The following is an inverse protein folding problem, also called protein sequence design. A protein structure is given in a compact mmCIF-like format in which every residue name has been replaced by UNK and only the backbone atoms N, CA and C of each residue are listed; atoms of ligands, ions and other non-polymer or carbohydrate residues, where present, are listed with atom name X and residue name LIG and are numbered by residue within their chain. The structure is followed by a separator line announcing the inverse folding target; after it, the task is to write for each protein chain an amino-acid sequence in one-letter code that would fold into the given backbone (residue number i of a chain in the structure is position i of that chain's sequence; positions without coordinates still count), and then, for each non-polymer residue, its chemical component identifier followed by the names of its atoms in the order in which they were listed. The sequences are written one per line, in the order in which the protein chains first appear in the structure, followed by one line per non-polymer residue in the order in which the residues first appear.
data_IF_498411279269
#
_entry.id   IF_498411279269
#
_cell.length_a   1.000
_cell.length_b   1.000
_cell.length_c   1.000
_cell.angle_alpha   90.00
_cell.angle_beta   90.00
_cell.angle_gamma   90.00
#
_symmetry.space_group_name_H-M   'P 1'
#
loop_
_entity.id
_entity.type
_entity.pdbx_description
1 polymer ?
#
# COMPACT_ATOMS: atom_id res chain seq x y z
N UNK A 1 -14.62 -8.17 -11.35
CA UNK A 1 -12.95 -8.25 -11.81
C UNK A 1 -12.62 -9.43 -11.07
N UNK A 2 -12.70 -9.57 -9.81
CA UNK A 2 -11.77 -11.09 -9.12
C UNK A 2 -12.12 -12.01 -9.34
N UNK A 3 -13.05 -12.54 -9.18
CA UNK A 3 -13.65 -13.26 -10.21
C UNK A 3 -13.18 -13.95 -11.69
N UNK A 4 -13.08 -13.04 -12.82
CA UNK A 4 -12.19 -13.19 -13.99
C UNK A 4 -10.94 -13.22 -13.80
N UNK A 5 -9.97 -12.45 -12.82
CA UNK A 5 -8.37 -12.71 -12.19
C UNK A 5 -8.76 -14.26 -12.54
N UNK A 6 -9.23 -14.99 -11.24
CA UNK A 6 -9.13 -15.76 -10.54
C UNK A 6 -8.92 -17.64 -11.78
N UNK A 7 -10.45 -17.13 -12.21
CA UNK A 7 -10.78 -17.88 -13.25
C UNK A 7 -9.80 -17.80 -14.54
N UNK A 8 -8.97 -16.94 -14.89
CA UNK A 8 -8.06 -16.26 -15.77
C UNK A 8 -6.62 -17.29 -15.52
N UNK A 9 -6.25 -17.03 -13.87
CA UNK A 9 -5.08 -17.15 -13.74
C UNK A 9 -5.34 -18.90 -13.61
N UNK A 10 -6.34 -19.61 -13.05
CA UNK A 10 -6.84 -20.82 -12.87
C UNK A 10 -6.21 -21.72 -14.41
N UNK A 11 -6.81 -21.10 -15.46
CA UNK A 11 -6.79 -21.80 -16.82
C UNK A 11 -5.64 -21.40 -17.41
N UNK A 12 -4.67 -20.78 -16.93
CA UNK A 12 -2.83 -21.26 -17.20
C UNK A 12 -2.50 -21.97 -15.92
N UNK A 13 -3.17 -22.44 -15.00
CA UNK A 13 -2.46 -23.72 -13.52
C UNK A 13 -1.61 -22.51 -12.68
N UNK A 14 -1.88 -21.45 -12.74
CA UNK A 14 -1.76 -20.80 -11.62
C UNK A 14 -2.76 -20.87 -10.42
N UNK A 15 -2.03 -21.52 -9.27
CA UNK A 15 -3.13 -21.74 -8.18
C UNK A 15 -3.08 -20.84 -6.99
N UNK A 16 -2.09 -19.78 -7.12
CA UNK A 16 -2.03 -19.04 -5.91
C UNK A 16 -2.97 -17.66 -6.20
N UNK A 17 -4.11 -17.68 -6.59
CA UNK A 17 -4.90 -16.74 -6.89
C UNK A 17 -5.14 -15.99 -5.74
N UNK A 18 -4.79 -15.55 -4.66
CA UNK A 18 -5.62 -14.08 -3.59
C UNK A 18 -4.41 -13.53 -3.83
N UNK A 19 -4.47 -12.39 -4.38
CA UNK A 19 -3.88 -11.08 -4.77
C UNK A 19 -4.74 -10.45 -3.45
N UNK A 20 -4.04 -9.41 -3.14
CA UNK A 20 -4.39 -8.80 -1.92
C UNK A 20 -6.12 -8.25 -1.84
N UNK A 21 -6.74 -8.29 -0.57
CA UNK A 21 -7.89 -8.04 -0.32
C UNK A 21 -8.01 -6.38 -0.14
N UNK A 22 -6.98 -5.73 -0.57
CA UNK A 22 -7.09 -3.86 -0.34
C UNK A 22 -7.99 -3.21 -1.25
N UNK A 23 -8.36 -2.14 -0.83
CA UNK A 23 -9.02 -1.29 -1.75
C UNK A 23 -8.58 -1.05 -3.01
N UNK A 24 -7.76 -0.60 -3.15
CA UNK A 24 -6.41 -0.02 -4.17
C UNK A 24 -7.01 -1.37 -5.30
N UNK A 25 -6.90 -2.57 -5.38
CA UNK A 25 -6.69 -3.77 -6.03
C UNK A 25 -8.31 -4.46 -6.30
N UNK A 26 -9.16 -3.55 -5.40
CA UNK A 26 -10.53 -3.89 -5.84
C UNK A 26 -11.34 -2.91 -7.35
N UNK A 27 -10.59 -1.74 -7.41
CA UNK A 27 -11.00 -0.72 -8.15
C UNK A 27 -10.02 -0.82 -9.64
N UNK A 28 -8.30 -1.15 -9.21
CA UNK A 28 -7.41 -0.96 -10.45
C UNK A 28 -6.54 -1.88 -10.28
N UNK A 29 -5.82 -2.64 -11.13
CA UNK A 29 -5.22 -3.98 -11.05
C UNK A 29 -4.29 -3.72 -12.10
N UNK A 30 -2.84 -4.10 -12.17
CA UNK A 30 -1.98 -4.49 -13.29
C UNK A 30 -1.91 -5.70 -13.54
N UNK A 31 -1.96 -6.30 -14.56
CA UNK A 31 -1.29 -7.83 -15.12
C UNK A 31 0.06 -7.96 -15.72
N UNK A 32 0.52 -8.60 -15.83
CA UNK A 32 1.16 -9.02 -17.13
C UNK A 32 1.35 -10.67 -17.90
N UNK A 33 0.09 -11.20 -17.53
CA UNK A 33 -0.54 -12.49 -17.59
C UNK A 33 0.02 -12.50 -19.35
N UNK A 34 0.08 -13.54 -19.89
CA UNK A 34 0.43 -13.59 -21.55
C UNK A 34 1.43 -13.24 -21.33
N UNK A 35 2.37 -12.50 -20.68
CA UNK A 35 3.23 -11.33 -21.68
C UNK A 35 3.12 -10.04 -21.98
N UNK A 36 1.53 -10.02 -21.66
CA UNK A 36 0.96 -8.70 -22.32
C UNK A 36 0.60 -7.46 -21.24
N UNK A 37 1.51 -6.45 -20.96
CA UNK A 37 0.74 -5.64 -20.18
C UNK A 37 -0.83 -5.14 -19.85
N UNK A 38 -1.55 -5.31 -19.07
CA UNK A 38 -3.11 -4.61 -18.99
C UNK A 38 -3.01 -4.18 -17.43
N UNK A 39 -3.97 -3.08 -18.08
CA UNK A 39 -4.68 -2.59 -16.45
C UNK A 39 -5.96 -2.88 -16.85
N UNK A 40 -6.27 -3.44 -15.49
CA UNK A 40 -7.76 -4.07 -15.44
C UNK A 40 -8.62 -3.34 -14.17
N UNK A 41 -10.18 -2.26 -14.99
CA UNK A 41 -10.71 -1.51 -13.89
C UNK A 41 -12.17 -2.28 -13.53
N UNK A 42 -12.20 -2.34 -12.42
CA UNK A 42 -13.02 -2.03 -12.00
C UNK A 42 -14.16 -0.91 -12.08
N UNK A 43 -15.02 -0.77 -13.35
CA UNK A 43 -15.50 0.06 -13.81
C UNK A 43 -16.78 1.09 -13.07
N UNK A 44 -17.52 0.23 -11.61
CA UNK A 44 -18.92 0.65 -11.02
C UNK A 44 -17.59 1.12 -10.01
N UNK A 45 -16.19 0.51 -9.37
CA UNK A 45 -15.85 1.56 -8.43
C UNK A 45 -14.73 3.04 -8.86
N UNK A 46 -14.23 2.30 -10.26
CA UNK A 46 -13.82 3.03 -10.64
C UNK A 46 -14.64 4.64 -10.76
N UNK A 47 -15.67 4.53 -11.61
CA UNK A 47 -16.72 5.80 -11.90
C UNK A 47 -16.88 6.40 -10.24
N UNK A 48 -17.27 6.10 -9.52
CA UNK A 48 -17.16 6.65 -8.00
C UNK A 48 -15.97 7.86 -7.85
N UNK A 49 -15.08 8.14 -8.40
CA UNK A 49 -13.78 8.45 -7.91
C UNK A 49 -14.07 9.94 -8.77
N UNK A 50 -13.76 11.06 -8.78
CA UNK A 50 -13.76 12.24 -9.27
C UNK A 50 -12.69 12.15 -10.56
N UNK A 51 -13.29 12.26 -11.99
CA UNK A 51 -12.22 12.70 -13.01
C UNK A 51 -10.76 12.82 -12.76
N UNK A 52 -10.40 14.13 -11.64
CA UNK A 52 -8.73 14.18 -11.93
C UNK A 52 -8.07 12.24 -10.66
N UNK A 53 -9.04 11.70 -9.80
CA UNK A 53 -8.45 11.09 -8.67
C UNK A 53 -8.90 9.75 -9.80
N UNK A 54 -9.94 9.45 -10.77
CA UNK A 54 -9.46 8.41 -12.28
C UNK A 54 -8.04 8.49 -12.70
N UNK A 55 -7.86 9.81 -13.50
CA UNK A 55 -6.73 10.00 -13.75
C UNK A 55 -5.19 9.34 -13.02
N UNK A 56 -5.34 9.42 -11.66
CA UNK A 56 -4.19 9.40 -10.65
C UNK A 56 -4.03 7.58 -10.72
N UNK A 57 -5.23 6.76 -10.38
CA UNK A 57 -5.88 5.49 -10.52
C UNK A 57 -4.77 5.06 -11.67
N UNK A 58 -5.73 5.20 -12.81
CA UNK A 58 -4.61 4.83 -14.25
C UNK A 58 -3.22 4.73 -13.88
N UNK A 59 -2.90 6.28 -13.96
CA UNK A 59 -1.14 6.40 -14.05
C UNK A 59 -0.59 5.62 -12.74
N UNK A 60 -1.00 5.32 -11.67
CA UNK A 60 -0.91 4.80 -10.71
C UNK A 60 -0.28 2.94 -10.97
N UNK A 61 -1.37 2.34 -11.84
CA UNK A 61 -1.12 1.01 -12.37
C UNK A 61 -0.22 1.22 -13.45
N UNK A 62 -0.29 2.25 -14.46
CA UNK A 62 0.73 2.12 -15.56
C UNK A 62 2.43 2.34 -14.96
N UNK A 63 2.30 3.15 -13.48
CA UNK A 63 3.68 2.99 -12.93
C UNK A 63 3.92 1.71 -12.40
N UNK A 64 3.44 1.55 -11.82
CA UNK A 64 3.55 -0.47 -10.75
C UNK A 64 4.04 -0.93 -12.46
N UNK A 65 3.28 -1.11 -13.79
CA UNK A 65 4.12 -1.91 -14.87
C UNK A 65 5.60 -1.28 -15.79
N UNK A 66 5.52 -0.41 -15.38
CA UNK A 66 6.81 0.48 -15.84
C UNK A 66 7.78 -0.10 -14.39
N UNK A 67 7.37 0.02 -13.34
CA UNK A 67 8.89 -0.04 -12.61
C UNK A 67 8.81 -1.19 -12.18
N UNK A 68 7.97 -2.18 -11.62
CA UNK A 68 7.41 -3.41 -11.30
C UNK A 68 6.66 -4.47 -11.96
N UNK A 69 7.31 -4.41 -13.35
CA UNK A 69 6.25 -5.42 -14.21
C UNK A 69 7.44 -6.80 -14.43
N UNK A 70 8.34 -6.33 -13.95
CA UNK A 70 9.16 -8.19 -14.01
C UNK A 70 8.96 -8.81 -13.10
N UNK A 71 8.90 -10.36 -13.45
CA UNK A 71 8.39 -11.42 -12.15
C UNK A 71 9.31 -11.30 -10.49
N UNK A 72 10.47 -10.55 -11.22
CA UNK A 72 11.48 -10.78 -9.74
C UNK A 72 11.02 -9.49 -8.70
N UNK A 73 10.13 -8.82 -8.66
CA UNK A 73 9.05 -7.78 -8.10
C UNK A 73 7.49 -8.68 -7.54
N UNK A 74 7.84 -10.08 -7.79
CA UNK A 74 6.84 -11.07 -7.19
C UNK A 74 7.17 -12.04 -6.19
N UNK A 75 8.86 -12.40 -5.83
CA UNK A 75 9.48 -12.77 -5.15
C UNK A 75 10.04 -12.45 -4.04
N UNK A 76 9.43 -12.38 -3.36
CA UNK A 76 10.53 -11.68 -1.91
C UNK A 76 10.86 -12.46 -1.12
N UNK A 77 12.03 -12.52 -0.64
CA UNK A 77 12.33 -13.67 0.59
C UNK A 77 12.61 -13.03 1.77
N UNK A 78 11.74 -13.61 2.86
CA UNK A 78 11.97 -12.83 4.29
C UNK A 78 13.68 -13.07 4.90
N UNK A 79 14.10 -11.53 4.97
CA UNK A 79 15.15 -12.15 6.08
C UNK A 79 15.42 -12.95 7.31
N UNK A 80 16.56 -13.70 7.60
CA UNK A 80 16.57 -14.06 8.96
C UNK A 80 16.15 -13.63 10.11
N UNK A 81 16.96 -12.83 9.96
CA UNK A 81 16.73 -11.49 11.45
C UNK A 81 15.08 -11.00 11.39
N UNK A 82 14.50 -10.76 10.50
CA UNK A 82 13.17 -10.76 10.76
C UNK A 82 12.86 -12.24 11.19
N UNK A 83 12.45 -13.34 10.94
CA UNK A 83 12.44 -14.33 11.01
C UNK A 83 12.50 -15.04 12.72
N UNK A 84 13.66 -14.38 12.68
CA UNK A 84 14.41 -15.04 14.55
C UNK A 84 13.45 -13.43 15.81
N UNK A 85 12.96 -12.66 15.10
CA UNK A 85 12.50 -10.83 15.42
C UNK A 85 10.79 -11.75 15.92
N UNK A 86 10.41 -12.02 14.43
CA UNK A 86 9.05 -12.57 14.76
C UNK A 86 8.60 -13.44 15.89
N UNK A 87 9.55 -14.47 15.85
CA UNK A 87 9.58 -15.48 16.46
C UNK A 87 9.54 -14.89 18.06
N UNK A 88 10.12 -14.10 18.23
CA UNK A 88 10.37 -13.61 19.67
C UNK A 88 9.27 -13.09 19.94
N UNK A 89 8.58 -12.15 18.82
CA UNK A 89 7.51 -11.92 18.88
C UNK A 89 6.19 -12.20 19.07
N UNK A 90 5.91 -13.79 18.78
CA UNK A 90 4.79 -14.32 19.10
C UNK A 90 4.48 -14.57 17.28
N UNK A 91 4.79 -13.70 16.30
CA UNK A 91 4.60 -14.06 15.21
C UNK A 91 4.96 -15.55 14.36
N UNK A 92 3.81 -15.85 13.73
CA UNK A 92 3.97 -17.22 12.83
C UNK A 92 4.55 -17.20 11.43
N UNK A 93 4.82 -18.17 10.47
CA UNK A 93 5.31 -17.95 9.68
C UNK A 93 4.17 -17.37 8.50
N UNK A 94 3.15 -17.80 8.20
CA UNK A 94 2.00 -17.71 7.32
C UNK A 94 1.70 -16.14 8.12
N UNK A 95 1.62 -15.47 9.19
CA UNK A 95 1.74 -14.05 9.71
C UNK A 95 2.51 -13.16 8.76
N UNK A 96 3.81 -13.62 8.84
CA UNK A 96 5.06 -12.68 8.28
C UNK A 96 5.21 -13.08 6.93
N UNK A 97 4.76 -13.91 5.91
CA UNK A 97 4.54 -13.94 5.14
C UNK A 97 3.34 -12.95 4.08
N UNK A 98 1.68 -12.88 5.67
CA UNK A 98 1.15 -12.12 4.67
C UNK A 98 1.48 -10.70 4.85
N UNK A 99 2.34 -10.51 6.22
CA UNK A 99 2.74 -8.74 6.06
C UNK A 99 3.68 -8.49 5.31
N UNK A 100 5.06 -9.67 4.78
CA UNK A 100 5.54 -9.22 3.45
C UNK A 100 5.02 -8.64 2.64
N UNK A 101 3.41 -9.41 1.90
CA UNK A 101 3.04 -9.12 1.09
C UNK A 101 2.20 -7.19 0.68
N UNK A 102 1.94 -7.00 2.08
CA UNK A 102 1.19 -5.95 2.38
C UNK A 102 2.19 -4.90 2.24
N UNK A 103 3.61 -5.01 2.90
CA UNK A 103 4.69 -4.48 2.72
C UNK A 103 5.20 -4.43 1.17
N UNK A 104 5.26 -5.10 0.45
CA UNK A 104 5.73 -5.40 -0.72
C UNK A 104 4.82 -4.70 -1.53
N UNK A 105 3.88 -4.49 -1.30
CA UNK A 105 2.66 -3.19 -2.05
C UNK A 105 2.75 -2.31 -1.61
N UNK A 106 3.28 -1.82 -0.36
CA UNK A 106 3.57 -0.34 0.11
C UNK A 106 4.27 -0.07 -0.32
N UNK A 107 5.75 -0.41 -0.14
CA UNK A 107 7.32 -0.19 -1.29
C UNK A 107 6.67 0.41 -2.45
N UNK A 108 6.17 -0.86 -3.46
CA UNK A 108 5.36 -0.09 -4.49
C UNK A 108 5.21 0.79 -5.11
N UNK A 109 3.83 0.93 -3.78
CA UNK A 109 3.42 2.03 -4.40
C UNK A 109 3.43 3.56 -4.25
N UNK A 110 4.95 3.94 -2.77
CA UNK A 110 5.68 4.61 -2.35
C UNK A 110 6.07 5.21 -4.03
N UNK A 111 7.05 4.01 -4.27
CA UNK A 111 7.99 3.91 -5.41
C UNK A 111 7.30 4.88 -6.35
N UNK A 112 5.87 4.49 -6.65
CA UNK A 112 5.53 4.67 -8.61
C UNK A 112 4.48 6.13 -8.03
N UNK A 113 4.56 6.59 -6.73
CA UNK A 113 4.33 7.44 -6.20
C UNK A 113 4.88 8.92 -6.75
N UNK A 114 6.54 8.62 -6.53
CA UNK A 114 7.61 9.18 -6.56
C UNK A 114 7.96 9.34 -8.21
N UNK A 115 8.62 7.96 -8.45
CA UNK A 115 7.96 8.45 -9.94
C UNK A 115 7.17 9.36 -10.79
N UNK A 116 5.67 9.18 -10.60
CA UNK A 116 4.91 10.01 -10.80
C UNK A 116 4.87 10.97 -10.67
N UNK A 117 5.76 11.89 -9.63
CA UNK A 117 5.56 12.98 -8.72
C UNK A 117 7.20 13.55 -10.10
N UNK A 118 7.92 12.99 -10.28
CA UNK A 118 8.84 13.43 -10.86
C UNK A 118 8.17 13.55 -12.28
N UNK A 119 7.55 13.31 -12.27
CA UNK A 119 6.84 13.17 -14.16
C UNK A 119 5.71 13.98 -14.18
N UNK A 120 5.97 15.20 -13.04
CA UNK A 120 4.90 15.96 -12.34
C UNK A 120 3.23 15.65 -12.96
N UNK A 121 2.97 14.81 -12.99
CA UNK A 121 1.85 13.75 -12.18
C UNK A 121 1.57 14.42 -10.96
N UNK A 122 1.33 15.39 -10.23
CA UNK A 122 1.15 15.88 -8.83
C UNK A 122 -0.50 16.02 -8.54
N UNK A 123 -0.89 16.95 -9.05
CA UNK A 123 -2.07 16.48 -8.80
C UNK A 123 -3.48 15.67 -9.00
N UNK A 124 -3.54 14.53 -10.11
CA UNK A 124 -4.07 13.29 -9.77
C UNK A 124 -3.33 12.49 -8.63
N UNK A 125 -2.62 12.03 -8.50
CA UNK A 125 -2.10 11.49 -7.28
C UNK A 125 -2.65 12.21 -6.04
N UNK A 126 -2.35 13.64 -5.75
CA UNK A 126 -2.84 13.93 -4.52
C UNK A 126 -4.23 13.72 -4.54
N UNK A 127 -5.57 14.06 -5.45
CA UNK A 127 -6.87 13.65 -5.84
C UNK A 127 -7.11 12.18 -5.21
N UNK A 128 -6.46 11.42 -5.76
CA UNK A 128 -6.61 10.25 -5.79
C UNK A 128 -6.00 9.87 -4.22
N UNK A 129 -5.37 10.55 -3.63
CA UNK A 129 -4.59 9.94 -1.97
C UNK A 129 -6.10 10.43 -1.20
N UNK A 130 -6.63 12.29 -1.75
CA UNK A 130 -7.86 12.39 -0.47
C UNK A 130 -9.06 11.31 -0.86
N UNK A 131 -9.31 10.89 -2.24
CA UNK A 131 -10.26 10.22 -2.13
C UNK A 131 -10.19 8.56 -1.63
N UNK A 132 -9.04 8.27 -1.55
CA UNK A 132 -8.49 7.14 -0.69
C UNK A 132 -8.66 6.87 0.32
N UNK A 133 -7.93 7.93 1.00
CA UNK A 133 -8.03 8.29 2.63
C UNK A 133 -9.21 8.47 3.17
N UNK A 134 -10.31 7.39 3.29
CA UNK A 134 -11.57 7.51 3.73
C UNK A 134 -11.45 6.69 4.57
N UNK A 135 -12.47 7.05 5.94
CA UNK A 135 -12.14 6.03 7.20
C UNK A 135 -13.45 5.30 6.62
N UNK A 136 -13.24 3.97 6.71
CA UNK A 136 -14.23 2.73 6.52
C UNK A 136 -14.53 2.50 7.84
N UNK A 137 -16.07 2.46 8.23
CA UNK A 137 -17.01 1.45 9.49
C UNK A 137 -16.02 0.46 9.79
N UNK A 138 -16.37 -0.43 8.23
CA UNK A 138 -15.52 -2.20 8.69
C UNK A 138 -14.19 -1.94 9.06
N UNK A 139 -12.89 -1.02 8.88
CA UNK A 139 -12.14 -1.23 9.49
C UNK A 139 -11.99 -0.84 10.82
N UNK A 140 -12.79 0.01 11.25
CA UNK A 140 -13.39 0.48 12.45
C UNK A 140 -14.17 -1.35 13.62
N UNK A 141 -14.64 -1.50 13.05
CA UNK A 141 -15.39 -2.79 13.88
C UNK A 141 -14.43 -4.25 13.44
N UNK A 142 -13.37 -3.96 12.01
CA UNK A 142 -12.62 -5.18 12.30
C UNK A 142 -11.56 -4.72 13.37
N UNK A 143 -10.99 -3.41 13.60
CA UNK A 143 -9.73 -3.27 15.06
C UNK A 143 -10.47 -3.75 16.41
N UNK A 144 -11.51 -3.28 15.71
CA UNK A 144 -12.37 -4.04 17.50
C UNK A 144 -12.04 -5.35 18.20
N UNK A 145 -12.71 -5.90 16.93
CA UNK A 145 -11.97 -7.62 17.32
C UNK A 145 -11.01 -7.97 16.67
N UNK A 146 -10.53 -7.41 16.52
CA UNK A 146 -9.03 -8.06 16.68
C UNK A 146 -7.79 -7.37 17.05
N UNK A 147 -7.83 -6.27 18.29
CA UNK A 147 -7.21 -5.75 18.74
C UNK A 147 -6.29 -5.82 20.31
N UNK A 148 -7.12 -6.73 20.57
CA UNK A 148 -6.16 -8.41 21.55
C UNK A 148 -5.26 -9.65 20.80
N UNK A 149 -5.44 -9.86 19.18
CA UNK A 149 -5.18 -10.58 18.83
C UNK A 149 -3.72 -9.94 18.19
N UNK A 150 -2.87 -10.85 18.83
CA UNK A 150 -1.46 -9.90 18.43
C UNK A 150 -0.51 -10.57 16.78
N UNK A 151 -0.88 -11.38 16.25
CA UNK A 151 -0.77 -11.24 14.72
C UNK A 151 -1.88 -10.59 14.02
N UNK A 152 -2.97 -10.66 14.63
CA UNK A 152 -3.99 -9.83 13.47
C UNK A 152 -3.77 -8.31 13.55
N UNK A 153 -3.65 -7.98 15.05
CA UNK A 153 -3.50 -6.59 15.07
C UNK A 153 -2.38 -6.31 14.03
N UNK A 154 -1.32 -7.04 13.96
CA UNK A 154 0.40 -6.64 13.65
C UNK A 154 -0.33 -6.70 11.81
N UNK A 155 -1.04 -7.66 11.90
CA UNK A 155 -1.28 -7.57 10.09
C UNK A 155 -1.58 -6.10 9.51
N UNK A 156 -3.11 -6.00 10.85
CA UNK A 156 -4.04 -4.71 10.40
C UNK A 156 -3.50 -3.65 10.37
N UNK A 157 -2.08 -2.97 11.35
CA UNK A 157 -1.13 -2.06 11.50
C UNK A 157 -0.45 -2.11 10.07
N UNK A 158 0.14 -2.95 9.59
CA UNK A 158 1.09 -3.23 8.56
C UNK A 158 -0.02 -2.96 6.92
N UNK A 159 -1.39 -3.10 7.18
CA UNK A 159 -2.38 -3.36 5.84
C UNK A 159 -2.13 -1.93 5.77
N UNK A 160 -2.38 -0.71 7.00
CA UNK A 160 -2.41 0.61 7.19
C UNK A 160 -1.09 1.05 6.61
N UNK A 161 -0.07 1.04 6.68
CA UNK A 161 1.37 1.70 6.15
C UNK A 161 0.85 1.78 4.48
N UNK A 162 0.05 0.92 3.71
CA UNK A 162 0.13 0.85 2.40
C UNK A 162 -0.17 2.59 1.59
N UNK A 163 -1.73 2.55 2.45
CA UNK A 163 -2.23 4.20 2.20
C UNK A 163 -1.61 5.24 2.47
N UNK A 164 -0.87 5.39 3.48
CA UNK A 164 0.09 5.85 4.81
C UNK A 164 1.29 6.19 3.45
N UNK A 165 2.03 5.66 3.11
CA UNK A 165 3.33 5.73 2.88
C UNK A 165 3.08 6.20 1.02
N UNK A 166 2.05 5.50 0.55
CA UNK A 166 1.58 5.68 -0.86
C UNK A 166 1.24 7.49 -0.84
N UNK A 167 1.18 8.15 0.35
CA UNK A 167 0.70 9.64 0.18
C UNK A 167 2.05 10.30 0.21
N UNK A 168 2.94 9.97 1.17
CA UNK A 168 4.63 10.33 1.88
C UNK A 168 4.75 11.57 0.89
N UNK A 169 4.94 10.79 -0.32
CA UNK A 169 6.06 11.47 -1.33
C UNK A 169 4.88 12.63 -1.52
N UNK A 170 4.06 13.08 -1.71
CA UNK A 170 3.55 13.42 -2.09
C UNK A 170 3.08 15.03 -0.87
N UNK A 171 3.33 14.60 0.29
CA UNK A 171 3.47 15.83 1.56
C UNK A 171 5.20 16.32 1.64
N UNK A 172 5.72 15.52 1.31
CA UNK A 172 7.53 15.98 0.81
C UNK A 172 7.53 16.81 0.01
N UNK A 173 6.49 17.11 -0.88
CA UNK A 173 7.06 18.22 -2.00
C UNK A 173 6.72 19.77 -1.28
N UNK A 174 8.00 20.27 -2.31
CA UNK A 174 8.23 21.37 -1.34
C UNK A 174 6.72 22.51 -1.92
N UNK A 175 6.50 23.39 -0.81
CA UNK A 175 4.98 24.69 -0.66
C UNK A 175 5.34 25.33 -2.05
N UNK A 176 4.75 24.91 -3.16
CA UNK A 176 4.97 25.66 -4.40
C UNK A 176 3.48 26.12 -4.97
N UNK A 177 3.47 26.93 -5.81
CA UNK A 177 2.27 27.10 -7.04
C UNK A 177 1.66 26.14 -6.98
N UNK A 178 2.23 25.17 -7.32
CA UNK A 178 1.75 24.03 -7.86
C UNK A 178 0.97 22.68 -6.80
N UNK A 179 1.21 23.02 -5.89
CA UNK A 179 0.89 22.29 -4.94
C UNK A 179 0.72 23.25 -3.44
N UNK A 180 -0.62 23.32 -3.17
CA UNK A 180 -0.55 24.63 -2.02
C UNK A 180 -0.45 24.07 -0.67
N UNK A 181 -0.03 24.76 0.06
CA UNK A 181 -0.10 24.42 1.86
C UNK A 181 -1.43 23.84 2.36
N UNK A 182 -2.36 24.64 2.17
CA UNK A 182 -4.07 23.85 2.38
C UNK A 182 -3.93 22.63 1.45
N UNK A 183 -3.94 22.24 0.54
CA UNK A 183 -4.06 20.82 -0.20
C UNK A 183 -2.95 19.93 0.63
N UNK A 184 -1.63 20.45 1.38
CA UNK A 184 -1.31 19.95 2.25
C UNK A 184 -2.11 19.36 3.42
N UNK A 185 -2.12 20.26 4.31
CA UNK A 185 -3.03 20.50 5.97
C UNK A 185 -4.15 19.37 5.24
N UNK A 186 -5.22 19.79 4.22
CA UNK A 186 -6.00 18.67 3.87
C UNK A 186 -5.93 17.15 3.62
N UNK A 187 -4.30 16.59 3.33
CA UNK A 187 -3.98 15.39 3.25
C UNK A 187 -3.20 14.87 4.07
N UNK A 188 -2.33 15.74 5.47
CA UNK A 188 -2.65 15.34 6.50
C UNK A 188 -3.40 15.32 7.28
N UNK A 189 -4.78 16.48 7.44
CA UNK A 189 -5.94 15.57 8.47
C UNK A 189 -6.48 14.40 7.87
N UNK A 190 -6.26 14.01 6.58
CA UNK A 190 -7.24 12.86 5.91
C UNK A 190 -6.61 11.60 6.59
N UNK A 191 -4.85 11.78 6.92
CA UNK A 191 -4.14 10.71 7.18
C UNK A 191 -4.68 10.33 8.61
N UNK A 192 -4.77 11.86 9.45
CA UNK A 192 -5.31 11.58 11.32
C UNK A 192 -6.60 11.21 10.97
N UNK A 193 -7.43 11.19 10.38
CA UNK A 193 -8.87 10.76 10.33
C UNK A 193 -9.12 9.56 9.97
N UNK A 194 -8.41 8.76 9.31
CA UNK A 194 -7.46 7.33 8.48
C UNK A 194 -7.43 6.53 9.63
N UNK A 195 -6.63 6.93 10.44
CA UNK A 195 -6.33 6.31 11.73
C UNK A 195 -6.98 6.96 13.18
N UNK A 196 -8.25 7.40 13.39
CA UNK A 196 -8.39 8.00 14.42
C UNK A 196 -9.14 6.75 15.58
N UNK A 197 -9.66 5.82 14.51
CA UNK A 197 -10.08 4.84 15.34
C UNK A 197 -9.06 3.86 16.44
N UNK A 198 -7.65 3.92 15.68
CA UNK A 198 -7.17 2.87 16.86
C UNK A 198 -6.43 3.91 18.28
N UNK A 199 -6.28 3.33 18.87
CA UNK A 199 -5.37 3.83 20.27
C UNK A 199 -4.65 5.22 19.97
N UNK A 200 -3.97 5.96 20.73
CA UNK A 200 -2.90 7.07 20.36
C UNK A 200 -2.00 6.53 20.43
N UNK A 201 -1.53 5.18 21.17
CA UNK A 201 -0.52 4.48 21.28
C UNK A 201 0.14 3.83 20.03
N UNK A 202 -1.01 3.35 19.38
CA UNK A 202 -0.79 2.63 18.02
C UNK A 202 -0.64 3.23 16.75
N UNK A 203 -1.36 4.76 17.10
CA UNK A 203 -1.30 6.00 16.04
C UNK A 203 0.09 6.48 15.84
N UNK A 204 0.52 6.61 17.01
CA UNK A 204 1.86 7.22 16.95
C UNK A 204 2.88 6.40 16.62
N UNK A 205 2.41 4.83 16.75
CA UNK A 205 3.80 3.97 16.70
C UNK A 205 3.68 3.62 14.75
N UNK A 206 1.88 3.78 14.65
CA UNK A 206 1.95 3.25 13.08
C UNK A 206 2.59 4.35 12.32
N UNK A 207 2.65 6.21 12.40
CA UNK A 207 3.00 7.26 11.68
C UNK A 207 4.22 7.16 12.19
N UNK A 208 4.98 6.55 13.09
CA UNK A 208 6.38 6.59 13.05
C UNK A 208 7.52 6.08 12.19
N UNK A 209 6.86 4.47 12.35
CA UNK A 209 7.51 3.69 12.01
C UNK A 209 7.27 4.26 10.48
N UNK A 210 5.97 4.45 9.74
CA UNK A 210 6.09 5.09 8.39
C UNK A 210 6.45 5.98 7.84
N UNK A 211 7.11 6.81 9.02
CA UNK A 211 8.06 7.58 8.04
C UNK A 211 9.54 7.53 8.35
N UNK A 212 9.83 6.36 9.52
CA UNK A 212 10.98 5.62 9.29
C UNK A 212 11.56 4.98 7.87
N UNK A 213 10.18 4.41 7.46
CA UNK A 213 9.76 3.69 6.65
C UNK A 213 10.62 4.47 4.93
N UNK A 214 9.57 5.57 5.02
CA UNK A 214 9.48 7.07 3.53
C UNK A 214 10.88 7.40 3.47
N UNK A 215 12.05 7.56 4.77
CA UNK A 215 12.99 8.02 5.05
C UNK A 215 14.50 7.53 4.71
N UNK A 216 14.07 5.58 4.64
CA UNK A 216 14.97 4.55 4.55
C UNK A 216 14.97 4.38 3.14
N UNK A 217 14.00 4.69 2.18
CA UNK A 217 14.02 3.90 0.88
C UNK A 217 14.85 4.13 0.08
N UNK A 218 15.52 3.13 -0.82
CA UNK A 218 16.89 3.53 -1.46
C UNK A 218 16.17 3.28 -2.96
N UNK A 219 16.94 3.48 -3.94
CA UNK A 219 16.61 2.88 -5.52
C UNK A 219 15.97 1.34 -5.66
N UNK A 220 16.48 0.24 -5.06
CA UNK A 220 16.45 -0.89 -4.34
C UNK A 220 14.76 -1.05 -3.87
N UNK A 221 14.01 -1.88 -5.01
CA UNK A 221 13.00 -2.66 -4.19
C UNK A 221 13.35 -3.33 -3.56
N UNK A 222 14.10 -4.37 -3.68
CA UNK A 222 14.04 -5.60 -2.67
C UNK A 222 15.13 -5.46 -1.11
N UNK A 223 15.94 -4.38 -1.19
CA UNK A 223 16.45 -3.69 -0.20
C UNK A 223 15.11 -3.15 0.32
N UNK A 224 14.51 -2.52 0.13
CA UNK A 224 13.31 -1.54 0.44
C UNK A 224 12.15 -2.03 1.52
N UNK A 225 11.31 -3.41 0.52
CA UNK A 225 11.17 -4.19 1.12
C UNK A 225 11.77 -4.75 2.13
N UNK A 226 12.98 -5.47 2.23
CA UNK A 226 13.02 -6.08 3.36
C UNK A 226 13.28 -4.78 4.97
N UNK A 227 14.54 -4.15 4.35
CA UNK A 227 14.14 -2.97 5.32
C UNK A 227 12.83 -2.44 6.07
N UNK A 228 11.80 -2.26 5.24
CA UNK A 228 10.50 -2.10 5.31
C UNK A 228 9.64 -3.34 6.38
N UNK A 229 10.13 -4.24 6.35
CA UNK A 229 9.33 -5.31 7.07
C UNK A 229 10.88 -5.18 8.26
N UNK A 230 11.76 -5.24 8.34
CA UNK A 230 12.31 -4.81 9.53
C UNK A 230 11.68 -3.77 10.86
N UNK A 231 11.59 -2.81 10.07
CA UNK A 231 11.01 -1.48 10.77
C UNK A 231 9.31 -2.06 11.30
N UNK A 232 8.54 -2.21 10.26
CA UNK A 232 7.32 -2.97 10.54
C UNK A 232 7.03 -3.97 11.50
N UNK A 233 8.04 -4.68 12.26
CA UNK A 233 8.45 -5.47 13.25
C UNK A 233 7.97 -4.70 14.67
N UNK A 234 8.05 -3.50 14.51
CA UNK A 234 7.82 -2.54 15.99
C UNK A 234 6.54 -2.38 16.02
N UNK A 235 5.54 -2.59 15.02
CA UNK A 235 4.03 -2.90 15.21
C UNK A 235 3.57 -4.32 16.28
N UNK A 236 4.67 -5.20 16.32
CA UNK A 236 4.11 -6.40 16.39
C UNK A 236 4.25 -6.95 17.91
#
# INVERSE_FOLDING_TARGET
MRLFLRDEKLRMGILNTEQGNDVQSLICTHDIIHNNPRIIVCYELYKEFSKLARFGILRHEAAHMALHGSLEFRIFRIPEECRHTATIKGLDMPTLDTALNYLAAAVMDIEATKFLIKHEYIDCQAQFALELLEPSDKDKETWKGIKLNRPAKFLFLTALLRPILFVQPILDLPRSKKFSAERQIMLNGKIERFVEYLENTEQNKLVQVANIIADSLTEDTHNNVDSTLIHALALA
#
